data_IF_221614717946
#
_entry.id   IF_221614717946
#
_cell.length_a   1.000
_cell.length_b   1.000
_cell.length_c   1.000
_cell.angle_alpha   90.00
_cell.angle_beta   90.00
_cell.angle_gamma   90.00
#
_symmetry.space_group_name_H-M   'P 1'
#
loop_
_entity.id
_entity.type
_entity.pdbx_description
1 polymer ?
#
# COMPACT_ATOMS: atom_id res chain seq x y z
N UNK A 1 -3.55 -3.39 6.71
CA UNK A 1 -4.39 -2.05 7.43
C UNK A 1 -4.75 -1.50 6.91
N UNK A 2 -6.20 -0.43 6.83
CA UNK A 2 -6.45 0.77 6.04
C UNK A 2 -7.02 1.35 6.48
N UNK A 3 -6.60 3.13 6.52
CA UNK A 3 -7.03 3.87 7.06
C UNK A 3 -8.17 4.81 6.54
N UNK A 4 -9.44 5.16 7.30
CA UNK A 4 -10.74 5.72 6.17
C UNK A 4 -11.34 6.10 7.15
N UNK A 5 -12.08 7.65 6.64
CA UNK A 5 -13.01 8.67 7.51
C UNK A 5 -12.01 10.08 7.60
N UNK A 6 -10.77 10.32 6.40
CA UNK A 6 -10.37 11.51 6.57
C UNK A 6 -11.21 11.97 6.19
N UNK A 7 -11.43 13.91 5.98
CA UNK A 7 -12.33 14.69 5.61
C UNK A 7 -11.79 15.00 4.23
N UNK A 8 -12.51 15.59 3.04
CA UNK A 8 -11.90 16.11 2.09
C UNK A 8 -10.94 17.28 1.98
N UNK A 9 -11.68 17.91 3.05
CA UNK A 9 -10.97 19.32 3.37
C UNK A 9 -9.76 19.00 3.91
N UNK A 10 -9.09 18.19 4.26
CA UNK A 10 -7.85 18.26 5.10
C UNK A 10 -6.98 17.85 4.07
N UNK A 11 -5.42 18.33 4.09
CA UNK A 11 -4.22 17.72 3.46
C UNK A 11 -4.29 16.42 3.41
N UNK A 12 -3.74 15.71 2.11
CA UNK A 12 -3.32 14.23 2.41
C UNK A 12 -1.82 14.21 3.44
N UNK A 13 -1.42 15.14 3.51
CA UNK A 13 -0.12 14.79 4.64
C UNK A 13 -0.17 15.36 6.04
N UNK A 14 -1.67 16.07 6.14
CA UNK A 14 -2.23 16.02 7.63
C UNK A 14 -3.09 14.93 7.87
N UNK A 15 -3.98 14.13 6.45
CA UNK A 15 -4.51 13.04 7.65
C UNK A 15 -3.32 11.67 7.47
N UNK A 16 -2.56 11.60 6.27
CA UNK A 16 -1.53 10.56 6.81
C UNK A 16 -1.05 10.61 8.02
N UNK A 17 -0.41 11.83 8.69
CA UNK A 17 0.29 11.92 9.95
C UNK A 17 -0.61 11.18 11.00
N UNK A 18 -1.98 11.92 11.01
CA UNK A 18 -3.42 11.34 11.94
C UNK A 18 -3.45 9.68 11.66
N UNK A 19 -3.31 9.50 10.37
CA UNK A 19 -3.61 7.95 10.57
C UNK A 19 -2.49 6.77 11.46
N UNK A 20 -3.32 5.84 12.07
CA UNK A 20 -2.42 4.93 12.66
C UNK A 20 -0.88 4.48 11.64
N UNK A 21 -1.46 4.08 10.35
CA UNK A 21 -0.06 3.58 9.59
C UNK A 21 1.18 4.91 9.55
N UNK A 22 0.53 6.06 9.57
CA UNK A 22 1.52 7.61 9.24
C UNK A 22 2.24 7.39 10.95
N UNK A 23 1.42 7.25 11.85
CA UNK A 23 1.68 7.12 13.59
C UNK A 23 2.82 6.36 13.35
N UNK A 24 2.72 4.70 13.00
CA UNK A 24 3.59 3.73 13.46
C UNK A 24 4.58 3.88 12.40
N UNK A 25 4.57 4.49 11.36
CA UNK A 25 5.57 4.67 10.58
C UNK A 25 6.50 5.55 11.05
N UNK A 26 6.35 7.10 11.19
CA UNK A 26 7.04 8.06 11.40
C UNK A 26 7.58 7.88 12.66
N UNK A 27 6.95 7.29 13.65
CA UNK A 27 7.92 6.70 14.82
C UNK A 27 8.63 5.77 14.69
N UNK A 28 8.50 4.76 13.39
CA UNK A 28 9.14 3.60 13.49
C UNK A 28 8.89 2.27 14.23
N UNK A 29 7.50 2.38 14.25
CA UNK A 29 6.99 1.28 15.58
C UNK A 29 6.60 0.63 14.24
N UNK A 30 6.36 0.48 12.67
CA UNK A 30 6.18 -0.41 11.79
C UNK A 30 7.11 -1.40 12.08
N UNK A 31 6.66 -2.45 11.81
CA UNK A 31 7.54 -3.29 11.69
C UNK A 31 7.93 -3.87 10.07
N UNK A 32 8.84 -2.91 9.57
CA UNK A 32 9.66 -3.23 8.29
C UNK A 32 10.68 -3.89 8.10
N UNK A 33 11.04 -4.22 7.31
CA UNK A 33 12.02 -5.53 7.15
C UNK A 33 13.37 -4.70 7.41
N UNK A 34 14.16 -5.25 7.68
CA UNK A 34 15.74 -4.50 8.58
C UNK A 34 16.42 -3.92 6.63
N UNK A 35 17.37 -2.88 7.15
CA UNK A 35 18.13 -2.88 5.80
C UNK A 35 18.72 -3.92 4.97
N UNK A 36 18.49 -3.96 3.61
CA UNK A 36 19.23 -4.92 3.23
C UNK A 36 20.15 -4.33 1.96
N UNK A 37 20.59 -5.03 1.42
CA UNK A 37 21.79 -4.65 0.30
C UNK A 37 21.53 -4.59 -0.83
N UNK A 38 21.15 -3.60 -1.82
CA UNK A 38 20.55 -3.59 -3.12
C UNK A 38 21.22 -4.71 -3.96
N UNK A 39 20.58 -5.67 -4.99
CA UNK A 39 21.04 -6.38 -6.08
C UNK A 39 22.05 -5.50 -6.88
N UNK A 40 23.15 -6.51 -6.76
CA UNK A 40 24.54 -5.89 -7.34
C UNK A 40 25.42 -4.96 -7.04
N UNK A 41 25.33 -4.24 -5.86
CA UNK A 41 25.45 -3.44 -5.00
C UNK A 41 26.19 -4.14 -3.48
N UNK A 42 26.60 -2.95 -3.07
CA UNK A 42 27.63 -3.02 -1.85
C UNK A 42 26.58 -1.90 -0.61
N UNK A 43 25.35 -1.42 -1.38
CA UNK A 43 24.62 -0.03 -1.05
C UNK A 43 23.92 -0.88 0.19
N UNK A 44 23.54 -0.80 0.93
CA UNK A 44 22.97 -0.74 2.05
C UNK A 44 21.76 0.16 1.89
N UNK A 45 20.32 -0.46 1.77
CA UNK A 45 19.42 0.41 1.47
C UNK A 45 17.79 0.31 2.39
N UNK A 46 17.79 1.19 3.07
CA UNK A 46 15.96 0.78 3.89
C UNK A 46 15.01 0.30 3.20
N UNK A 47 13.74 -0.40 3.41
CA UNK A 47 12.63 -0.75 2.68
C UNK A 47 12.10 1.03 2.68
N UNK A 48 11.19 1.18 1.46
CA UNK A 48 10.98 2.33 1.56
C UNK A 48 9.67 2.43 1.22
N UNK A 49 8.46 3.26 1.16
CA UNK A 49 6.70 3.28 1.13
C UNK A 49 7.24 4.13 -0.05
N UNK A 50 6.41 4.01 -1.30
CA UNK A 50 6.44 5.19 -2.45
C UNK A 50 5.20 6.15 -1.57
N UNK A 51 5.47 7.79 -1.58
CA UNK A 51 4.07 8.01 -1.26
C UNK A 51 4.13 9.19 -1.71
N UNK A 52 3.04 10.33 -2.06
CA UNK A 52 2.96 11.62 -3.12
C UNK A 52 4.17 12.57 -2.55
N UNK A 53 4.06 13.54 -3.88
CA UNK A 53 4.92 14.56 -3.68
C UNK A 53 4.31 15.49 -2.62
N UNK A 54 3.24 15.70 -1.97
CA UNK A 54 2.88 16.32 -1.12
C UNK A 54 2.95 15.98 0.11
N UNK A 55 3.61 14.33 0.54
CA UNK A 55 4.03 14.33 1.65
C UNK A 55 5.44 14.12 1.71
N UNK A 56 6.02 14.53 3.41
CA UNK A 56 7.98 14.69 3.70
C UNK A 56 8.49 13.28 3.50
N UNK A 57 9.93 13.80 2.51
CA UNK A 57 10.82 12.88 2.89
C UNK A 57 10.49 12.63 4.38
N UNK A 58 11.22 10.77 4.42
CA UNK A 58 11.14 10.29 5.59
C UNK A 58 12.69 8.99 5.50
N UNK A 59 12.95 8.38 6.38
CA UNK A 59 13.75 7.69 6.55
C UNK A 59 13.23 6.35 5.84
N UNK A 60 12.09 6.01 6.18
CA UNK A 60 11.30 5.07 5.29
C UNK A 60 9.96 5.56 4.13
N UNK A 61 10.24 6.72 3.42
CA UNK A 61 9.12 6.95 2.58
C UNK A 61 10.33 8.10 1.56
N UNK A 62 9.59 7.99 0.18
CA UNK A 62 10.39 8.17 -0.85
C UNK A 62 9.10 8.82 -1.61
N UNK A 63 9.01 9.81 -2.44
CA UNK A 63 8.58 10.68 -3.03
C UNK A 63 8.91 11.15 -4.72
N UNK A 64 8.38 11.33 -5.27
CA UNK A 64 8.91 11.50 -6.38
C UNK A 64 9.36 13.19 -6.57
N UNK A 65 10.74 13.57 -7.47
CA UNK A 65 10.96 14.58 -7.63
C UNK A 65 10.05 15.93 -8.15
N UNK A 66 10.17 17.14 -7.47
CA UNK A 66 9.30 17.80 -7.78
C UNK A 66 9.82 18.88 -8.62
N UNK A 67 9.41 19.96 -9.63
CA UNK A 67 10.21 20.93 -10.31
C UNK A 67 10.07 20.53 -12.21
N UNK A 68 10.55 21.28 -12.51
CA UNK A 68 10.79 21.36 -14.24
C UNK A 68 11.98 21.07 -14.51
N UNK A 69 12.46 20.57 -15.81
CA UNK A 69 13.73 20.13 -16.56
C UNK A 69 14.42 19.34 -14.96
N UNK A 70 14.05 18.14 -14.64
CA UNK A 70 14.80 17.61 -13.67
C UNK A 70 16.18 16.04 -13.82
N UNK A 71 16.43 16.33 -15.67
CA UNK A 71 17.28 15.68 -15.65
C UNK A 71 16.49 14.27 -15.92
N UNK A 72 17.80 13.68 -17.10
CA UNK A 72 17.34 11.97 -17.03
C UNK A 72 16.94 11.14 -15.99
N UNK A 73 18.27 11.01 -15.14
CA UNK A 73 17.93 9.66 -13.87
C UNK A 73 16.54 10.38 -13.03
N UNK A 74 16.60 11.28 -12.53
CA UNK A 74 15.33 11.71 -12.01
C UNK A 74 14.28 12.07 -12.64
N UNK A 75 14.16 12.07 -13.85
CA UNK A 75 12.85 11.65 -14.81
C UNK A 75 12.46 9.59 -14.62
N UNK A 76 13.85 9.16 -14.33
CA UNK A 76 13.63 7.87 -14.68
C UNK A 76 13.04 7.11 -13.60
N UNK A 77 13.33 7.91 -12.27
CA UNK A 77 13.14 7.63 -10.54
C UNK A 77 11.88 8.01 -10.58
N UNK A 78 11.22 9.00 -11.14
CA UNK A 78 9.85 9.49 -11.27
C UNK A 78 8.63 8.25 -11.97
N UNK A 79 9.52 7.82 -13.36
CA UNK A 79 8.70 7.22 -13.79
C UNK A 79 8.40 5.77 -13.34
N UNK A 80 9.66 5.16 -12.37
CA UNK A 80 9.46 4.11 -12.05
C UNK A 80 8.62 4.23 -10.28
N UNK A 81 8.56 5.01 -9.82
CA UNK A 81 7.62 5.99 -8.85
C UNK A 81 6.20 5.57 -9.14
N UNK A 82 5.42 6.54 -10.44
CA UNK A 82 4.41 6.55 -10.87
C UNK A 82 3.85 4.65 -11.25
N UNK A 83 4.94 4.17 -11.72
CA UNK A 83 4.63 2.45 -12.24
C UNK A 83 4.33 1.97 -11.11
N UNK A 84 4.84 1.90 -10.05
CA UNK A 84 4.40 1.75 -8.55
C UNK A 84 2.62 2.18 -8.23
N UNK A 85 2.79 3.53 -8.07
CA UNK A 85 1.44 3.76 -7.99
C UNK A 85 0.16 3.80 -8.86
N UNK A 86 0.41 3.37 -9.92
CA UNK A 86 -0.65 2.99 -10.54
C UNK A 86 -1.29 1.66 -9.98
N UNK A 87 -0.16 0.69 -9.95
CA UNK A 87 -0.87 -0.37 -9.29
C UNK A 87 -1.54 -0.35 -8.42
N UNK A 88 -1.30 0.15 -7.50
CA UNK A 88 -2.63 0.64 -6.52
C UNK A 88 -3.70 1.39 -6.79
N UNK A 89 -4.04 2.34 -8.06
CA UNK A 89 -4.52 2.62 -8.69
C UNK A 89 -5.65 1.96 -9.38
N UNK A 90 -4.67 1.39 -10.09
CA UNK A 90 -5.78 0.23 -10.55
C UNK A 90 -6.66 -1.16 -9.97
N UNK A 91 -5.74 -0.91 -8.51
CA UNK A 91 -6.73 -2.13 -7.45
C UNK A 91 -7.78 -1.31 -7.17
N UNK A 92 -7.68 -0.33 -6.36
CA UNK A 92 -8.95 0.54 -6.08
C UNK A 92 -9.88 0.76 -7.34
N UNK A 93 -9.61 1.04 -8.78
CA UNK A 93 -10.49 1.25 -10.05
C UNK A 93 -11.36 -0.15 -9.92
N UNK A 94 -10.82 -1.17 -9.73
CA UNK A 94 -11.10 -2.47 -9.61
C UNK A 94 -12.12 -2.51 -8.69
N UNK A 95 -11.73 -2.07 -7.47
CA UNK A 95 -12.64 -2.17 -5.94
C UNK A 95 -13.81 -1.64 -6.13
N UNK A 96 -13.60 -0.07 -6.90
CA UNK A 96 -14.92 0.63 -7.30
C UNK A 96 -15.54 0.26 -8.31
N UNK A 97 -15.02 -0.66 -9.09
CA UNK A 97 -15.79 -0.85 -10.24
C UNK A 97 -16.85 -2.56 -9.80
N UNK A 98 -16.28 -2.82 -9.09
CA UNK A 98 -17.31 -4.15 -8.67
C UNK A 98 -17.91 -4.00 -7.67
N UNK A 99 -17.81 -2.82 -6.95
CA UNK A 99 -18.50 -2.29 -5.69
C UNK A 99 -19.25 -0.86 -6.06
N UNK A 100 -20.42 -1.55 -6.77
CA UNK A 100 -21.10 -0.22 -7.09
C UNK A 100 -21.94 0.57 -5.75
N UNK A 101 -21.51 0.62 -4.50
CA UNK A 101 -22.33 1.32 -3.51
C UNK A 101 -21.06 2.49 -3.35
N UNK A 102 -19.94 2.50 -3.85
CA UNK A 102 -18.44 3.18 -3.15
C UNK A 102 -18.21 4.06 -4.59
N UNK A 103 -19.27 3.83 -5.51
CA UNK A 103 -19.68 4.68 -6.98
C UNK A 103 -20.83 6.16 -6.59
N UNK A 104 -21.57 5.56 -5.53
CA UNK A 104 -22.41 6.72 -5.26
C UNK A 104 -22.42 7.01 -3.81
N UNK A 105 -23.21 7.84 -3.87
CA UNK A 105 -23.07 9.39 -2.10
C UNK A 105 -23.95 8.01 -1.30
N UNK A 106 -22.96 7.49 -0.22
CA UNK A 106 -23.77 6.38 0.90
C UNK A 106 -24.71 7.15 1.71
N UNK A 107 -25.66 7.09 1.56
CA UNK A 107 -26.63 7.93 2.99
C UNK A 107 -26.79 7.01 3.93
N UNK A 108 -25.70 7.03 4.85
CA UNK A 108 -25.77 6.50 6.06
C UNK A 108 -25.17 7.07 6.93
N UNK A 109 -24.88 6.88 8.33
CA UNK A 109 -23.93 7.42 9.40
C UNK A 109 -22.81 7.86 8.94
N UNK A 110 -22.01 8.33 9.56
CA UNK A 110 -20.25 7.97 9.06
C UNK A 110 -19.81 6.93 9.33
N UNK A 111 -20.23 6.70 10.86
CA UNK A 111 -19.46 4.96 11.64
C UNK A 111 -19.87 3.92 10.31
N UNK A 112 -20.93 3.51 10.40
CA UNK A 112 -21.76 2.88 9.12
C UNK A 112 -20.96 2.72 7.87
N UNK A 113 -20.90 4.07 6.99
CA UNK A 113 -20.28 4.05 6.23
C UNK A 113 -18.96 3.64 6.03
N UNK A 114 -17.81 4.06 6.98
CA UNK A 114 -16.87 3.55 7.23
C UNK A 114 -16.69 1.82 7.38
N UNK A 115 -17.42 0.99 7.75
CA UNK A 115 -18.09 -0.47 8.02
C UNK A 115 -17.79 -0.90 6.74
N UNK A 116 -18.60 -0.11 5.85
CA UNK A 116 -19.32 -0.36 4.45
C UNK A 116 -17.86 -0.59 3.39
N UNK A 117 -17.15 0.77 4.07
CA UNK A 117 -15.86 0.66 3.13
C UNK A 117 -14.80 -0.27 3.42
N UNK A 118 -14.70 -0.51 4.54
CA UNK A 118 -14.10 -1.62 5.11
C UNK A 118 -14.17 -3.20 4.61
N UNK A 119 -15.43 -3.17 4.77
CA UNK A 119 -16.18 -4.62 4.59
C UNK A 119 -15.87 -4.91 3.16
N UNK A 120 -16.36 -4.23 2.20
CA UNK A 120 -15.60 -4.33 0.67
C UNK A 120 -14.19 -4.55 0.55
N UNK A 121 -13.64 -3.62 1.15
CA UNK A 121 -12.01 -4.29 1.11
C UNK A 121 -11.84 -5.27 1.52
N UNK A 122 -12.15 -5.72 2.37
CA UNK A 122 -11.56 -7.02 3.33
C UNK A 122 -12.56 -7.95 2.37
N UNK A 123 -13.37 -7.93 1.57
CA UNK A 123 -14.07 -8.93 0.89
C UNK A 123 -13.90 -8.77 -0.60
N UNK A 124 -12.76 -7.60 -0.87
CA UNK A 124 -11.77 -7.48 -2.40
C UNK A 124 -10.99 -8.27 -2.36
N UNK A 125 -10.19 -7.84 -1.41
CA UNK A 125 -8.88 -8.47 -0.81
C UNK A 125 -8.96 -10.28 -0.61
N UNK A 126 -10.34 -10.91 -0.34
CA UNK A 126 -10.49 -12.30 -0.13
C UNK A 126 -10.82 -12.69 -1.68
N UNK A 127 -10.89 -12.46 -2.56
CA UNK A 127 -11.94 -12.69 -3.46
C UNK A 127 -10.69 -12.72 -4.55
N UNK A 128 -10.35 -11.53 -4.36
CA UNK A 128 -8.51 -11.68 -5.58
C UNK A 128 -7.79 -12.75 -5.09
N UNK A 129 -7.38 -12.94 -3.91
CA UNK A 129 -6.63 -13.86 -2.74
C UNK A 129 -7.27 -15.69 -3.42
N UNK A 130 -8.60 -15.76 -4.07
CA UNK A 130 -9.57 -16.53 -4.57
C UNK A 130 -8.97 -16.88 -5.32
N UNK A 131 -9.28 -15.86 -6.66
CA UNK A 131 -9.64 -15.48 -8.44
C UNK A 131 -8.05 -16.07 -8.66
N UNK A 132 -7.07 -15.74 -7.82
CA UNK A 132 -5.11 -15.86 -8.12
C UNK A 132 -5.01 -17.30 -7.58
N UNK A 133 -5.48 -17.83 -6.52
CA UNK A 133 -5.52 -19.43 -6.37
C UNK A 133 -5.60 -20.15 -8.08
N UNK A 134 -6.69 -19.74 -8.51
CA UNK A 134 -7.53 -20.41 -9.98
C UNK A 134 -6.58 -20.16 -10.85
N UNK A 135 -5.83 -18.98 -10.58
CA UNK A 135 -5.07 -18.66 -12.15
C UNK A 135 -3.80 -19.21 -11.65
N UNK A 136 -3.37 -18.91 -10.67
CA UNK A 136 -2.03 -19.65 -10.22
C UNK A 136 -1.52 -20.87 -10.77
N UNK A 137 -2.95 -22.26 -10.64
CA UNK A 137 -2.48 -23.42 -10.86
C UNK A 137 -2.75 -22.96 -12.40
N UNK A 138 -3.13 -22.12 -13.14
CA UNK A 138 -3.77 -22.12 -15.02
C UNK A 138 -2.81 -21.24 -15.63
N UNK A 139 -1.82 -20.89 -15.44
CA UNK A 139 -0.60 -20.15 -15.48
C UNK A 139 0.43 -19.78 -15.20
N UNK A 140 1.70 -20.44 -15.05
CA UNK A 140 3.01 -20.26 -15.66
C UNK A 140 3.24 -18.96 -16.67
N UNK A 141 4.36 -18.08 -16.05
CA UNK A 141 4.50 -16.85 -16.78
C UNK A 141 3.42 -15.22 -16.35
N UNK A 142 3.47 -14.96 -15.56
CA UNK A 142 3.66 -13.14 -15.65
C UNK A 142 3.71 -12.30 -13.54
N UNK A 143 4.98 -13.10 -13.62
CA UNK A 143 5.05 -12.84 -11.81
C UNK A 143 5.76 -11.72 -11.18
N UNK A 144 5.70 -10.55 -12.42
CA UNK A 144 6.80 -9.39 -11.61
C UNK A 144 6.49 -8.52 -10.93
N UNK A 145 4.31 -8.44 -11.71
CA UNK A 145 3.63 -6.93 -10.95
C UNK A 145 3.13 -7.11 -9.90
N UNK A 146 2.54 -8.21 -9.20
CA UNK A 146 2.33 -9.08 -8.09
C UNK A 146 2.58 -9.02 -6.71
N UNK A 147 4.13 -9.30 -6.77
CA UNK A 147 5.09 -9.61 -6.14
C UNK A 147 4.89 -8.38 -4.87
N UNK A 148 4.95 -7.20 -5.35
CA UNK A 148 5.13 -6.50 -4.38
C UNK A 148 3.73 -6.13 -3.29
N UNK A 149 2.74 -6.04 -3.79
CA UNK A 149 1.44 -6.91 -3.16
C UNK A 149 1.95 -7.83 -1.82
N UNK A 150 2.73 -9.36 -2.11
CA UNK A 150 2.65 -10.00 -1.57
C UNK A 150 3.51 -10.02 -0.48
N UNK A 151 4.50 -8.80 -0.65
CA UNK A 151 6.01 -8.51 0.31
C UNK A 151 5.21 -7.55 1.65
N UNK A 152 4.26 -7.05 1.15
CA UNK A 152 3.22 -6.32 2.22
C UNK A 152 2.44 -6.99 3.48
N UNK A 153 1.97 -8.78 2.69
CA UNK A 153 0.94 -8.94 3.30
C UNK A 153 1.86 -10.22 3.83
N UNK A 154 2.83 -10.88 3.23
CA UNK A 154 3.34 -11.95 4.30
C UNK A 154 3.87 -11.59 5.47
N UNK A 155 4.06 -10.43 6.03
CA UNK A 155 4.48 -9.77 6.94
C UNK A 155 3.40 -9.60 8.25
N UNK A 156 2.78 -9.77 7.48
CA UNK A 156 1.68 -9.31 8.80
C UNK A 156 0.76 -10.37 9.13
N UNK A 157 0.85 -11.49 8.12
CA UNK A 157 -0.38 -13.16 8.64
C UNK A 157 0.73 -14.13 9.28
N UNK A 158 2.40 -13.93 9.60
CA UNK A 158 3.26 -14.82 10.16
C UNK A 158 3.69 -14.11 11.53
N UNK A 159 2.97 -13.20 11.76
CA UNK A 159 3.48 -12.32 13.60
C UNK A 159 2.35 -13.08 14.69
N UNK A 160 0.95 -13.69 13.85
CA UNK A 160 0.01 -14.41 14.91
C UNK A 160 0.04 -15.95 15.12
N UNK A 161 1.27 -16.32 15.19
CA UNK A 161 1.57 -17.38 15.66
C UNK A 161 1.10 -17.75 17.22
N UNK A 162 1.02 -18.49 17.91
CA UNK A 162 0.27 -19.11 19.28
C UNK A 162 1.56 -19.43 19.69
N UNK A 163 1.84 -18.69 20.85
CA UNK A 163 2.62 -19.52 21.91
C UNK A 163 2.06 -20.65 22.44
N UNK A 164 2.26 -21.58 21.93
CA UNK A 164 2.14 -23.22 22.40
C UNK A 164 3.28 -23.62 23.56
N UNK A 165 2.92 -23.18 24.87
CA UNK A 165 3.93 -23.87 25.91
C UNK A 165 4.01 -25.60 25.96
N UNK A 166 5.03 -25.87 26.30
CA UNK A 166 4.95 -27.24 26.58
C UNK A 166 6.87 -27.46 27.04
N UNK A 167 6.77 -28.23 28.28
CA UNK A 167 8.14 -27.77 28.81
C UNK A 167 9.10 -28.44 28.52
#
# INVERSE_FOLDING_TARGET
MVNIGGFGSNHDSAIFKASDLGCALLNGNLDLPPPNTLTETDLLINHYILADSALALHQNIIRPYTGNNLGEKKNIFNYRVSRGRRTIENAFGILSQRSKILRRTIQVELEVSELIVQARVVLHNFLQCSERIYLTLKRDTALLGLAIMWMVMDYYILGLGERIPTP
#
